data_IF_940261302509
#
_entry.id   IF_940261302509
#
_cell.length_a   1.000
_cell.length_b   1.000
_cell.length_c   1.000
_cell.angle_alpha   90.00
_cell.angle_beta   90.00
_cell.angle_gamma   90.00
#
_symmetry.space_group_name_H-M   'P 1'
#
loop_
_entity.id
_entity.type
_entity.pdbx_description
1 polymer ?
#
# COMPACT_ATOMS: atom_id res chain seq x y z
N UNK A 1 -5.00 42.40 -2.00
CA UNK A 1 -5.23 40.67 -1.99
C UNK A 1 -3.96 40.84 -0.71
N UNK A 2 -4.29 40.70 0.62
CA UNK A 2 -3.60 40.14 1.54
C UNK A 2 -2.76 38.69 1.09
N UNK A 3 -1.40 39.02 0.79
CA UNK A 3 -0.60 38.20 1.39
C UNK A 3 0.06 37.46 2.16
N UNK A 4 -1.15 36.81 3.11
CA UNK A 4 -0.60 36.07 4.30
C UNK A 4 0.55 35.43 4.34
N UNK A 5 1.13 35.22 4.57
CA UNK A 5 2.66 34.11 4.51
C UNK A 5 2.77 33.59 5.74
N UNK A 6 2.61 32.31 5.61
CA UNK A 6 2.32 31.30 6.05
C UNK A 6 2.79 31.21 7.55
N UNK A 7 2.01 30.87 8.46
CA UNK A 7 3.03 30.78 9.95
C UNK A 7 4.13 30.21 10.07
N UNK A 8 5.13 30.41 10.64
CA UNK A 8 6.67 30.56 11.29
C UNK A 8 6.83 29.17 11.03
N UNK A 9 5.98 28.38 11.92
CA UNK A 9 6.07 27.09 11.94
C UNK A 9 6.20 26.23 11.13
N UNK A 10 5.26 26.46 9.73
CA UNK A 10 5.37 25.96 8.70
C UNK A 10 6.23 26.45 7.78
N UNK A 11 6.83 26.93 8.18
CA UNK A 11 8.56 28.03 7.63
C UNK A 11 9.86 26.85 8.15
N UNK A 12 9.43 25.66 8.96
CA UNK A 12 10.39 24.92 9.32
C UNK A 12 9.57 23.52 8.52
N UNK A 13 8.71 23.21 8.09
CA UNK A 13 8.76 22.41 7.03
C UNK A 13 9.77 22.29 5.89
N UNK A 14 10.96 21.17 6.21
CA UNK A 14 12.00 21.33 5.59
C UNK A 14 12.54 22.38 3.92
N UNK A 15 13.06 23.60 4.38
CA UNK A 15 13.33 24.71 3.31
C UNK A 15 14.55 23.14 2.31
N UNK A 16 13.87 23.57 0.86
CA UNK A 16 14.80 22.67 0.26
C UNK A 16 16.25 22.55 0.39
N UNK A 17 16.36 21.30 0.69
CA UNK A 17 18.35 21.79 0.77
C UNK A 17 18.84 20.72 -0.53
N UNK A 18 19.28 22.04 -1.32
CA UNK A 18 19.83 20.94 -2.46
C UNK A 18 21.23 20.06 -2.13
N UNK A 19 21.23 18.87 -2.92
CA UNK A 19 22.35 17.98 -2.45
C UNK A 19 22.19 16.94 -1.17
N UNK A 20 20.97 16.78 -0.55
CA UNK A 20 20.74 15.65 0.70
C UNK A 20 21.16 14.27 0.22
N UNK A 21 22.44 13.76 0.24
CA UNK A 21 23.00 12.86 -0.08
C UNK A 21 21.94 11.27 0.45
N UNK A 22 21.17 11.59 1.26
CA UNK A 22 20.10 10.56 1.42
C UNK A 22 19.27 10.32 0.22
N UNK A 23 19.09 11.25 -0.47
CA UNK A 23 17.52 11.60 -1.84
C UNK A 23 18.26 11.17 -3.15
N UNK A 24 18.63 10.00 -3.24
CA UNK A 24 19.16 9.41 -4.75
C UNK A 24 18.50 8.53 -5.13
N UNK A 25 17.39 8.17 -4.36
CA UNK A 25 16.21 7.36 -5.61
C UNK A 25 16.11 7.73 -6.90
N UNK A 26 15.84 6.79 -7.79
CA UNK A 26 15.13 6.53 -9.24
C UNK A 26 14.07 6.51 -9.63
N UNK A 27 13.31 6.48 -10.55
CA UNK A 27 12.03 6.16 -10.61
C UNK A 27 11.62 4.62 -11.22
N UNK A 28 12.75 3.90 -10.52
CA UNK A 28 12.58 2.41 -11.08
C UNK A 28 12.15 2.03 -9.21
N UNK A 29 13.46 2.69 -8.51
CA UNK A 29 12.92 2.48 -7.37
C UNK A 29 11.50 2.79 -6.76
N UNK A 30 11.28 3.95 -6.90
CA UNK A 30 9.79 4.43 -6.79
C UNK A 30 8.77 3.24 -7.14
N UNK A 31 9.14 2.73 -8.21
CA UNK A 31 7.77 1.61 -8.86
C UNK A 31 8.32 0.20 -7.44
N UNK A 32 9.32 0.07 -7.28
CA UNK A 32 9.58 -1.33 -6.83
C UNK A 32 8.77 -1.22 -5.16
N UNK A 33 8.95 0.32 -4.21
CA UNK A 33 8.23 0.39 -3.21
C UNK A 33 6.65 0.80 -3.10
N UNK A 34 6.11 1.17 -4.44
CA UNK A 34 4.87 1.26 -4.63
C UNK A 34 4.59 0.20 -4.87
N UNK A 35 5.13 -0.60 -5.85
CA UNK A 35 4.52 -2.26 -5.89
C UNK A 35 4.34 -2.88 -4.52
N UNK A 36 5.50 -2.99 -3.82
CA UNK A 36 5.63 -3.50 -2.10
C UNK A 36 4.23 -2.79 -1.53
N UNK A 37 3.78 -1.33 -1.66
CA UNK A 37 3.11 -0.95 -0.76
C UNK A 37 1.67 -1.53 -0.97
N UNK A 38 1.75 -1.40 -2.02
CA UNK A 38 -0.34 -2.07 -2.66
C UNK A 38 -0.12 -3.05 -2.96
N UNK A 39 0.73 -4.41 -3.05
CA UNK A 39 0.29 -5.47 -3.81
C UNK A 39 1.34 -6.18 -2.59
N UNK A 40 0.05 -6.90 -1.70
CA UNK A 40 0.45 -7.90 -0.49
C UNK A 40 -0.78 -8.56 0.10
N UNK A 41 -1.21 -8.60 1.12
CA UNK A 41 -2.18 -9.37 2.01
C UNK A 41 -3.68 -8.58 1.47
N UNK A 42 -3.65 -7.75 0.97
CA UNK A 42 -5.17 -6.93 0.28
C UNK A 42 -5.19 -7.72 -0.85
N UNK A 43 -4.56 -8.25 -2.02
CA UNK A 43 -4.74 -9.06 -2.92
C UNK A 43 -5.15 -10.70 -2.64
N UNK A 44 -4.88 -11.32 -1.84
CA UNK A 44 -5.13 -12.14 -1.15
C UNK A 44 -6.60 -12.74 -0.58
N UNK A 45 -6.94 -11.53 -0.76
CA UNK A 45 -8.38 -10.96 -0.02
C UNK A 45 -9.69 -10.73 -1.48
N UNK A 46 -8.75 -10.96 -1.87
CA UNK A 46 -10.15 -10.18 -3.23
C UNK A 46 -10.66 -12.02 -4.32
N UNK A 47 -10.49 -12.74 -4.10
CA UNK A 47 -11.34 -14.14 -4.10
C UNK A 47 -12.66 -14.24 -3.16
N UNK A 48 -12.64 -13.86 -2.13
CA UNK A 48 -13.38 -13.78 -0.96
C UNK A 48 -14.56 -12.71 -1.70
N UNK A 49 -13.73 -11.04 -1.77
CA UNK A 49 -14.53 -10.39 -2.09
C UNK A 49 -15.43 -10.75 -3.47
N UNK A 50 -14.85 -11.28 -4.52
CA UNK A 50 -15.64 -11.59 -5.69
C UNK A 50 -16.75 -12.39 -5.23
N UNK A 51 -16.38 -13.56 -4.48
CA UNK A 51 -17.36 -14.38 -4.06
C UNK A 51 -19.04 -13.80 -3.43
N UNK A 52 -18.81 -12.62 -3.16
CA UNK A 52 -19.71 -11.91 -2.83
C UNK A 52 -20.61 -10.62 -3.61
N UNK A 53 -19.55 -10.09 -4.14
CA UNK A 53 -19.95 -9.04 -4.86
C UNK A 53 -20.07 -9.92 -6.54
N UNK A 54 -19.65 -11.18 -6.97
CA UNK A 54 -19.99 -11.86 -8.26
C UNK A 54 -19.22 -11.02 -9.19
N UNK A 55 -19.24 -11.54 -10.30
CA UNK A 55 -18.15 -11.48 -11.44
C UNK A 55 -18.47 -9.15 -11.87
N UNK A 56 -19.72 -9.27 -12.23
CA UNK A 56 -20.44 -8.13 -12.72
C UNK A 56 -20.23 -6.43 -11.61
N UNK A 57 -20.54 -6.77 -10.58
CA UNK A 57 -20.55 -5.58 -9.92
C UNK A 57 -19.29 -5.46 -8.90
N UNK A 58 -18.16 -6.85 -8.81
CA UNK A 58 -16.75 -6.91 -8.34
C UNK A 58 -16.24 -6.58 -9.51
N UNK A 59 -16.22 -6.82 -10.85
CA UNK A 59 -15.26 -6.46 -12.03
C UNK A 59 -15.30 -4.47 -11.96
N UNK A 60 -16.64 -4.41 -11.33
CA UNK A 60 -16.92 -3.22 -11.70
C UNK A 60 -16.46 -2.45 -10.62
N UNK A 61 -16.73 -2.70 -9.31
CA UNK A 61 -15.62 -1.61 -8.25
C UNK A 61 -14.34 -2.02 -8.32
N UNK A 62 -13.91 -3.21 -8.79
CA UNK A 62 -12.22 -3.25 -8.76
C UNK A 62 -11.63 -1.93 -9.91
N UNK A 63 -12.34 -1.96 -10.65
CA UNK A 63 -11.85 -0.94 -11.88
C UNK A 63 -12.11 0.37 -11.62
N UNK A 64 -13.30 0.41 -10.77
CA UNK A 64 -13.51 2.17 -10.53
C UNK A 64 -12.28 2.27 -9.03
N UNK A 65 -12.34 1.50 -8.37
CA UNK A 65 -10.94 1.59 -7.20
C UNK A 65 -9.85 1.82 -7.92
N UNK A 66 -9.36 1.16 -8.16
CA UNK A 66 -8.17 1.37 -9.64
C UNK A 66 -8.17 2.75 -9.89
N UNK A 67 -8.94 3.03 -10.97
CA UNK A 67 -8.95 4.87 -11.28
C UNK A 67 -9.11 6.16 -10.39
N UNK A 68 -10.05 5.33 -9.50
CA UNK A 68 -10.12 6.66 -8.13
C UNK A 68 -8.46 6.47 -7.60
N UNK A 69 -8.04 5.05 -7.10
CA UNK A 69 -6.55 5.08 -6.49
C UNK A 69 -5.63 5.76 -7.48
N UNK A 70 -5.09 5.25 -8.50
CA UNK A 70 -4.42 5.87 -9.49
C UNK A 70 -4.88 7.50 -9.72
N UNK A 71 -5.48 8.29 -9.90
CA UNK A 71 -6.01 9.58 -9.74
C UNK A 71 -5.74 10.12 -8.05
N UNK A 72 -6.06 9.85 -6.81
CA UNK A 72 -5.54 10.18 -6.01
C UNK A 72 -4.00 9.79 -5.60
N UNK A 73 -3.42 9.25 -6.39
CA UNK A 73 -2.06 8.96 -6.28
C UNK A 73 -1.59 10.05 -6.92
N UNK A 74 -1.99 10.58 -7.96
CA UNK A 74 -1.53 11.42 -8.75
C UNK A 74 -1.66 12.67 -7.78
N UNK A 75 -2.76 13.26 -7.10
CA UNK A 75 -2.83 14.34 -6.95
C UNK A 75 -2.22 14.17 -5.26
N UNK A 76 -1.63 12.90 -4.69
CA UNK A 76 -0.70 13.04 -3.92
C UNK A 76 0.81 13.73 -4.24
N UNK A 77 1.33 13.22 -5.34
CA UNK A 77 1.98 13.24 -6.28
C UNK A 77 2.27 14.96 -6.42
N UNK A 78 1.47 15.47 -6.95
CA UNK A 78 1.52 17.07 -7.44
C UNK A 78 1.40 18.04 -5.71
N UNK A 79 0.40 17.21 -4.88
CA UNK A 79 0.73 18.05 -3.76
C UNK A 79 2.15 17.85 -2.67
N UNK A 80 2.77 16.98 -2.95
CA UNK A 80 4.47 16.93 -2.42
C UNK A 80 4.96 17.74 -2.71
N UNK A 81 4.97 18.75 -3.18
CA UNK A 81 5.78 20.39 -3.92
C UNK A 81 4.71 20.92 -5.08
N UNK A 82 3.51 21.53 -4.30
CA UNK A 82 2.67 22.28 -4.53
C UNK A 82 2.93 23.94 -4.32
N UNK A 83 3.81 23.82 -3.67
CA UNK A 83 4.16 25.71 -2.93
C UNK A 83 6.13 25.19 -3.54
N UNK A 84 6.10 26.38 -4.62
CA UNK A 84 7.58 26.91 -5.13
C UNK A 84 8.59 26.32 -3.88
N UNK A 85 9.54 25.83 -3.86
CA UNK A 85 10.56 25.92 -2.64
C UNK A 85 10.51 25.41 -1.84
N UNK A 86 8.91 24.61 -1.17
CA UNK A 86 8.96 23.88 -0.23
C UNK A 86 8.26 22.23 -0.70
N UNK A 87 8.96 21.02 0.80
CA UNK A 87 8.49 20.01 -0.31
C UNK A 87 7.98 19.43 0.98
N UNK A 88 6.44 18.87 0.63
CA UNK A 88 5.97 17.83 2.10
C UNK A 88 6.14 16.28 1.92
N UNK A 89 7.19 16.03 2.74
CA UNK A 89 8.02 14.70 2.54
C UNK A 89 7.22 13.76 3.36
N UNK A 90 5.42 14.48 4.27
CA UNK A 90 4.84 13.40 5.11
C UNK A 90 3.70 14.20 4.81
N UNK A 91 2.53 12.85 5.30
CA UNK A 91 1.02 13.47 4.67
C UNK A 91 0.35 14.58 5.84
N UNK A 92 0.90 14.59 6.84
CA UNK A 92 0.69 15.56 8.41
C UNK A 92 1.26 16.55 7.83
N UNK A 93 2.42 16.71 7.07
CA UNK A 93 3.06 18.32 7.08
C UNK A 93 2.12 18.84 5.44
N UNK A 94 1.32 18.44 4.83
CA UNK A 94 0.30 18.54 3.97
C UNK A 94 -1.12 19.07 4.50
N UNK A 95 -1.05 18.20 5.91
CA UNK A 95 -2.42 18.43 6.68
C UNK A 95 -2.24 19.58 7.55
N UNK A 96 -1.11 19.98 7.59
CA UNK A 96 -0.60 21.50 8.69
C UNK A 96 -0.90 22.65 8.01
N UNK A 97 -0.48 22.19 6.39
CA UNK A 97 -0.59 23.88 5.65
C UNK A 97 -2.12 23.38 5.12
N UNK A 98 -2.70 22.63 5.00
CA UNK A 98 -4.11 22.80 4.27
C UNK A 98 -4.87 23.29 5.44
N UNK A 99 -5.09 23.05 6.31
CA UNK A 99 -5.84 23.06 7.49
C UNK A 99 -5.33 23.83 9.15
N UNK A 100 -3.92 24.06 8.94
CA UNK A 100 -3.47 24.60 9.99
C UNK A 100 -2.38 24.04 10.94
N UNK A 101 -1.57 24.35 11.87
CA UNK A 101 -0.74 23.60 11.80
C UNK A 101 -1.06 22.43 13.09
N UNK A 102 -2.31 23.19 13.96
CA UNK A 102 -2.65 22.20 15.18
C UNK A 102 -3.58 21.25 14.08
N UNK A 103 -4.86 22.27 13.63
CA UNK A 103 -6.30 21.34 13.43
C UNK A 103 -5.84 20.48 12.61
N UNK A 104 -4.68 20.79 11.64
CA UNK A 104 -4.00 19.97 10.36
C UNK A 104 -3.64 18.39 11.25
N UNK A 105 -2.95 18.71 12.15
CA UNK A 105 -2.04 17.38 12.48
C UNK A 105 -3.58 16.50 13.22
N UNK A 106 -4.49 17.17 13.88
CA UNK A 106 -5.38 16.66 14.60
C UNK A 106 -6.40 15.84 13.47
N UNK A 107 -6.55 16.01 12.30
CA UNK A 107 -7.13 15.60 11.53
C UNK A 107 -6.37 14.59 10.65
N UNK A 108 -5.49 14.47 10.57
CA UNK A 108 -4.50 13.89 9.24
C UNK A 108 -3.88 12.50 10.70
N UNK A 109 -3.19 13.04 12.39
CA UNK A 109 -2.85 11.89 12.40
C UNK A 109 -4.01 10.75 12.95
N UNK A 110 -4.87 10.86 13.14
CA UNK A 110 -5.92 9.97 13.48
C UNK A 110 -6.20 8.85 12.71
N UNK A 111 -6.18 9.12 11.34
CA UNK A 111 -6.51 8.57 10.00
C UNK A 111 -5.22 7.79 9.74
N UNK A 112 -4.18 8.48 9.72
CA UNK A 112 -3.03 7.85 9.46
C UNK A 112 -2.58 6.65 10.47
N UNK A 113 -2.89 6.92 11.83
CA UNK A 113 -2.47 6.09 12.66
C UNK A 113 -3.16 4.55 12.65
N UNK A 114 -4.89 4.84 12.59
CA UNK A 114 -5.84 3.56 11.94
C UNK A 114 -5.31 3.17 10.97
N UNK A 115 -5.13 3.56 9.71
CA UNK A 115 -4.77 2.90 8.47
C UNK A 115 -3.16 2.07 8.85
N UNK A 116 -2.36 2.37 9.24
CA UNK A 116 -0.54 2.37 9.20
C UNK A 116 -0.71 0.87 10.81
N UNK A 117 -1.63 0.89 12.11
CA UNK A 117 -1.80 0.02 12.76
C UNK A 117 -2.43 -1.04 12.33
N UNK A 118 -3.59 -0.81 11.59
CA UNK A 118 -4.36 -1.83 10.80
C UNK A 118 -3.56 -2.75 9.59
N UNK A 119 -3.11 -1.91 9.05
CA UNK A 119 -1.95 -2.54 7.87
C UNK A 119 -0.67 -3.74 8.96
N UNK A 120 -0.50 -2.93 9.72
CA UNK A 120 0.55 -3.81 10.53
C UNK A 120 -0.01 -5.16 10.90
N UNK A 121 -1.12 -5.09 11.77
CA UNK A 121 -1.95 -5.83 12.27
C UNK A 121 -2.05 -7.45 11.70
N UNK A 122 -2.62 -6.92 10.05
CA UNK A 122 -3.08 -7.56 8.99
C UNK A 122 -1.62 -8.31 8.38
N UNK A 123 -0.80 -7.64 7.93
CA UNK A 123 0.48 -8.17 7.49
C UNK A 123 1.26 -9.44 8.73
N UNK A 124 1.25 -9.07 10.18
CA UNK A 124 1.49 -9.95 11.31
C UNK A 124 0.93 -11.05 11.59
N UNK A 125 -0.68 -10.86 11.11
CA UNK A 125 -1.53 -12.15 11.14
C UNK A 125 -1.08 -13.19 10.32
N UNK A 126 -1.15 -12.42 8.80
CA UNK A 126 -1.04 -12.94 7.24
C UNK A 126 0.30 -13.47 6.89
N UNK A 127 1.33 -13.18 7.81
CA UNK A 127 2.78 -13.97 7.70
C UNK A 127 3.38 -14.69 8.55
N UNK A 128 2.39 -14.68 9.16
CA UNK A 128 2.22 -15.39 10.80
C UNK A 128 1.66 -16.77 10.28
N UNK A 129 0.58 -16.44 9.66
CA UNK A 129 -0.42 -18.07 9.23
C UNK A 129 0.36 -18.67 7.65
N UNK A 130 1.46 -17.51 6.94
CA UNK A 130 1.61 -18.32 5.72
C UNK A 130 3.17 -19.20 6.56
N UNK A 131 3.52 -18.67 7.43
CA UNK A 131 4.50 -19.59 7.89
C UNK A 131 4.61 -20.28 8.85
N UNK A 132 3.41 -20.38 9.11
CA UNK A 132 2.40 -21.47 9.69
C UNK A 132 2.32 -23.18 8.70
N UNK A 133 2.00 -22.21 7.80
CA UNK A 133 1.38 -23.37 6.89
C UNK A 133 2.75 -24.35 6.07
N UNK A 134 3.83 -22.74 5.64
CA UNK A 134 4.92 -23.50 5.62
C UNK A 134 5.34 -24.82 5.96
N UNK A 135 5.17 -24.45 7.37
CA UNK A 135 6.33 -25.42 7.87
C UNK A 135 5.53 -26.29 8.12
N UNK A 136 4.15 -26.88 8.27
CA UNK A 136 3.18 -27.76 8.26
C UNK A 136 3.01 -28.69 7.24
N UNK A 137 3.67 -27.58 6.01
CA UNK A 137 3.96 -28.34 4.64
C UNK A 137 5.57 -29.18 4.52
N UNK A 138 6.44 -27.96 4.99
CA UNK A 138 8.24 -29.03 5.03
C UNK A 138 8.37 -29.94 6.18
N UNK A 139 7.36 -30.04 6.84
CA UNK A 139 7.37 -30.93 8.50
C UNK A 139 6.41 -31.41 8.68
N UNK A 140 6.02 -32.15 8.18
CA UNK A 140 4.42 -33.03 8.51
C UNK A 140 4.78 -33.74 9.76
N UNK A 141 5.76 -34.35 10.44
CA UNK A 141 6.35 -34.87 11.60
C UNK A 141 6.76 -33.85 12.82
N UNK A 142 6.66 -32.33 12.52
CA UNK A 142 7.29 -31.24 13.61
C UNK A 142 5.80 -31.11 14.49
N UNK A 143 6.18 -30.62 15.18
CA UNK A 143 5.24 -30.42 16.68
C UNK A 143 4.34 -29.50 16.12
N UNK A 144 3.27 -29.30 15.95
CA UNK A 144 1.89 -28.26 15.61
C UNK A 144 2.06 -26.89 16.77
N UNK A 145 2.11 -26.01 16.54
CA UNK A 145 2.44 -24.48 17.22
C UNK A 145 0.87 -23.90 17.00
N UNK A 146 0.41 -23.41 18.00
CA UNK A 146 -0.31 -22.20 17.92
C UNK A 146 0.05 -21.10 16.98
N UNK A 147 -0.90 -21.12 16.34
CA UNK A 147 -1.04 -19.58 15.03
C UNK A 147 -0.84 -18.70 16.10
N UNK A 148 -0.93 -17.93 17.06
CA UNK A 148 -0.25 -17.18 18.15
C UNK A 148 1.25 -16.74 17.96
N UNK A 149 1.96 -18.10 18.01
CA UNK A 149 3.51 -18.00 18.49
C UNK A 149 4.05 -18.02 17.01
N UNK A 150 3.77 -18.33 15.89
CA UNK A 150 4.04 -17.83 14.34
C UNK A 150 4.10 -16.28 13.84
N UNK A 151 2.75 -15.92 14.73
CA UNK A 151 2.61 -14.04 14.57
C UNK A 151 3.67 -14.19 15.36
N UNK A 152 4.39 -14.41 16.61
CA UNK A 152 5.11 -13.40 17.44
C UNK A 152 6.82 -13.57 16.90
N UNK A 153 6.70 -14.85 16.39
CA UNK A 153 8.11 -15.13 15.38
C UNK A 153 8.22 -14.24 13.93
N UNK A 154 6.99 -13.85 14.02
CA UNK A 154 7.19 -13.13 12.05
C UNK A 154 7.37 -11.61 12.69
N UNK A 155 6.88 -11.25 14.02
CA UNK A 155 6.59 -9.86 14.33
C UNK A 155 8.02 -9.85 14.70
N UNK A 156 8.65 -10.91 15.86
CA UNK A 156 10.18 -10.60 16.10
C UNK A 156 11.27 -10.56 14.83
N UNK A 157 11.03 -11.40 12.89
CA UNK A 157 11.81 -10.57 12.66
C UNK A 157 11.45 -8.74 11.63
N UNK A 158 10.26 -8.50 11.84
CA UNK A 158 9.52 -7.67 11.82
C UNK A 158 10.51 -6.23 12.55
N UNK A 159 10.69 -6.74 14.06
CA UNK A 159 10.85 -6.22 14.57
C UNK A 159 12.29 -5.75 14.30
N UNK A 160 13.06 -6.67 13.91
CA UNK A 160 14.85 -5.83 13.37
C UNK A 160 14.53 -5.51 12.52
N UNK A 161 13.54 -5.56 11.37
CA UNK A 161 13.38 -4.99 10.12
C UNK A 161 13.25 -3.78 10.08
N UNK A 162 12.72 -3.43 11.54
CA UNK A 162 12.02 -1.73 11.73
C UNK A 162 13.50 -0.64 12.27
N UNK A 163 14.00 -1.58 12.82
CA UNK A 163 15.44 -1.14 12.96
C UNK A 163 16.37 0.21 12.18
N UNK A 164 16.07 -0.32 10.60
CA UNK A 164 16.50 -0.06 9.47
C UNK A 164 16.37 1.87 9.59
N UNK A 165 17.48 2.31 8.89
CA UNK A 165 17.07 4.41 9.79
C UNK A 165 16.71 4.66 8.69
N UNK A 166 16.03 4.38 6.85
CA UNK A 166 15.28 4.43 6.34
C UNK A 166 15.01 3.81 4.88
N UNK A 167 14.38 3.68 3.78
CA UNK A 167 13.98 3.47 2.77
C UNK A 167 14.86 2.97 1.95
N UNK A 168 16.19 3.45 1.86
CA UNK A 168 17.51 3.07 0.92
C UNK A 168 18.01 1.52 1.97
N UNK A 169 17.85 1.71 3.26
CA UNK A 169 18.68 0.50 3.64
C UNK A 169 17.65 -0.72 3.62
N UNK A 170 16.11 -0.68 3.51
CA UNK A 170 14.97 -1.88 2.71
C UNK A 170 15.27 -2.14 1.72
N UNK A 171 15.34 -1.16 0.67
CA UNK A 171 15.44 -1.31 -0.46
C UNK A 171 15.46 -2.93 -1.12
N UNK A 172 16.17 -3.70 -0.99
CA UNK A 172 16.59 -5.41 -1.00
C UNK A 172 15.23 -6.01 -0.61
N UNK A 173 15.45 -5.83 0.58
CA UNK A 173 13.72 -6.05 1.10
C UNK A 173 12.60 -5.92 0.70
N UNK A 174 12.14 -4.89 -0.22
CA UNK A 174 11.15 -4.08 -0.90
C UNK A 174 11.94 -5.07 -2.23
N UNK A 175 11.98 -4.64 -2.72
CA UNK A 175 12.50 -5.96 -4.36
C UNK A 175 11.96 -7.09 -3.86
N UNK A 176 12.94 -7.94 -2.99
CA UNK A 176 12.22 -8.91 -2.70
C UNK A 176 10.97 -9.72 -2.18
N UNK A 177 10.35 -8.98 -2.02
CA UNK A 177 8.80 -8.71 -1.49
C UNK A 177 8.38 -8.08 -2.93
N UNK A 178 8.31 -7.37 -3.47
CA UNK A 178 7.91 -7.19 -4.67
C UNK A 178 8.10 -8.56 -5.92
N UNK A 179 9.21 -8.99 -5.94
CA UNK A 179 9.46 -10.16 -6.67
C UNK A 179 8.22 -11.60 -6.33
N UNK A 180 8.27 -11.52 -4.45
CA UNK A 180 7.90 -12.78 -4.08
C UNK A 180 5.94 -12.13 -4.74
N UNK A 181 5.68 -10.88 -4.53
CA UNK A 181 3.94 -10.57 -5.09
C UNK A 181 3.51 -10.85 -5.76
N UNK A 182 4.47 -10.42 -6.71
CA UNK A 182 4.13 -10.89 -8.67
C UNK A 182 4.42 -12.24 -8.64
N UNK A 183 5.07 -13.11 -8.11
CA UNK A 183 5.63 -14.59 -7.88
C UNK A 183 4.12 -15.18 -7.57
N UNK A 184 3.70 -14.67 -6.44
CA UNK A 184 2.48 -15.44 -6.18
C UNK A 184 0.72 -14.85 -6.73
N UNK A 185 0.53 -13.77 -7.24
CA UNK A 185 -0.27 -13.28 -8.26
C UNK A 185 -0.40 -14.37 -9.29
N UNK A 186 0.97 -14.11 -10.41
CA UNK A 186 1.02 -15.01 -11.14
C UNK A 186 0.57 -16.60 -11.04
N UNK A 187 1.13 -17.29 -9.93
CA UNK A 187 0.90 -18.63 -9.59
C UNK A 187 -0.47 -18.83 -9.86
N UNK A 188 -1.46 -17.52 -9.16
CA UNK A 188 -3.12 -17.81 -9.00
C UNK A 188 -3.34 -17.37 -10.14
N UNK A 189 -3.01 -16.87 -11.07
CA UNK A 189 -3.63 -16.45 -12.43
C UNK A 189 -3.49 -17.53 -13.24
N UNK A 190 -2.39 -17.91 -13.45
CA UNK A 190 -1.61 -19.01 -14.26
C UNK A 190 -2.28 -20.36 -13.91
N UNK A 191 -1.99 -20.71 -12.81
CA UNK A 191 -3.08 -21.75 -12.10
C UNK A 191 -4.09 -21.98 -12.57
N UNK A 192 -5.10 -20.81 -12.60
CA UNK A 192 -6.50 -20.91 -12.81
C UNK A 192 -7.22 -20.94 -14.28
N UNK A 193 -5.71 -20.64 -15.05
CA UNK A 193 -5.92 -20.61 -16.59
C UNK A 193 -5.82 -21.78 -16.72
N UNK A 194 -4.87 -22.19 -16.53
CA UNK A 194 -4.36 -23.79 -17.14
C UNK A 194 -5.33 -24.97 -16.32
N UNK A 195 -6.16 -24.44 -15.22
CA UNK A 195 -6.54 -25.56 -14.79
C UNK A 195 -8.51 -25.20 -15.65
N UNK A 196 -8.63 -24.47 -16.06
CA UNK A 196 -9.39 -24.14 -16.92
C UNK A 196 -11.37 -23.88 -16.22
N UNK A 197 -11.98 -24.04 -16.84
CA UNK A 197 -13.22 -24.14 -16.43
C UNK A 197 -13.34 -25.30 -15.29
N UNK A 198 -14.55 -25.02 -14.47
CA UNK A 198 -14.55 -26.56 -13.57
C UNK A 198 -16.07 -26.45 -14.37
N UNK A 199 -16.49 -27.96 -14.45
CA UNK A 199 -17.47 -28.71 -14.75
C UNK A 199 -18.50 -28.64 -13.34
N UNK A 200 -19.44 -28.31 -13.56
CA UNK A 200 -20.43 -27.65 -12.31
C UNK A 200 -20.03 -26.62 -11.48
N UNK A 201 -19.15 -26.10 -11.56
CA UNK A 201 -18.86 -24.92 -10.97
C UNK A 201 -19.98 -23.62 -10.78
N UNK A 202 -20.99 -23.32 -9.97
CA UNK A 202 -21.56 -22.42 -9.78
C UNK A 202 -20.85 -21.01 -9.32
N UNK A 203 -21.51 -19.91 -10.61
CA UNK A 203 -20.75 -19.00 -10.51
C UNK A 203 -21.90 -17.68 -9.82
N UNK A 204 -23.11 -18.05 -9.10
CA UNK A 204 -23.84 -17.63 -8.30
C UNK A 204 -23.31 -16.98 -7.55
N UNK A 205 -24.38 -15.83 -6.75
CA UNK A 205 -23.66 -15.23 -5.36
C UNK A 205 -24.10 -16.87 -4.19
N UNK A 206 -23.12 -16.29 -3.41
CA UNK A 206 -22.92 -17.08 -2.04
C UNK A 206 -24.29 -17.15 -1.58
N UNK A 207 -25.38 -18.35 -1.11
CA UNK A 207 -26.25 -18.16 -0.26
C UNK A 207 -26.43 -17.96 1.24
N UNK A 208 -26.74 -16.97 1.93
CA UNK A 208 -26.27 -16.56 3.33
C UNK A 208 -27.72 -15.95 3.45
N UNK A 209 -28.16 -15.70 4.64
CA UNK A 209 -29.31 -15.10 5.40
C UNK A 209 -29.30 -13.43 4.78
N UNK A 210 -30.24 -12.65 4.67
CA UNK A 210 -29.78 -11.58 3.64
C UNK A 210 -29.38 -10.16 4.37
N UNK A 211 -29.54 -10.12 5.58
CA UNK A 211 -28.59 -9.86 6.76
C UNK A 211 -27.05 -10.01 6.67
N UNK A 212 -26.67 -11.02 6.45
CA UNK A 212 -25.31 -11.59 6.75
C UNK A 212 -24.73 -11.47 5.34
N UNK A 213 -25.30 -11.50 3.75
CA UNK A 213 -25.17 -11.07 3.10
C UNK A 213 -24.39 -9.80 2.72
N UNK A 214 -25.72 -8.52 3.23
CA UNK A 214 -25.04 -6.65 3.16
C UNK A 214 -23.94 -6.87 3.90
N UNK A 215 -23.92 -7.75 5.22
CA UNK A 215 -22.34 -7.35 5.80
C UNK A 215 -21.04 -7.64 5.18
N UNK A 216 -21.16 -8.73 4.83
CA UNK A 216 -20.05 -9.47 3.56
C UNK A 216 -19.73 -8.85 1.79
N UNK A 217 -21.15 -7.77 1.82
CA UNK A 217 -20.63 -6.98 0.97
C UNK A 217 -20.08 -5.76 1.47
N UNK A 218 -20.33 -5.37 2.33
CA UNK A 218 -19.42 -3.93 3.29
C UNK A 218 -18.11 -4.76 3.21
N UNK A 219 -17.58 -5.95 3.33
CA UNK A 219 -16.27 -6.26 4.03
C UNK A 219 -16.14 -6.79 2.65
N UNK A 220 -16.35 -6.97 1.52
CA UNK A 220 -15.97 -7.39 0.20
C UNK A 220 -15.75 -5.93 -0.04
N UNK A 221 -16.13 -4.54 -0.12
CA UNK A 221 -16.20 -3.27 -0.63
C UNK A 221 -14.55 -2.80 0.10
N UNK A 222 -14.44 -3.47 1.64
CA UNK A 222 -13.58 -2.81 2.09
C UNK A 222 -12.15 -3.90 2.01
N UNK A 223 -12.46 -4.81 1.75
CA UNK A 223 -11.20 -5.45 1.09
C UNK A 223 -10.80 -5.06 0.07
N UNK A 224 -11.77 -4.52 -1.33
CA UNK A 224 -11.19 -3.98 -2.12
C UNK A 224 -10.55 -2.80 -2.38
N UNK A 225 -10.71 -1.90 -1.37
CA UNK A 225 -10.49 -0.89 -0.77
C UNK A 225 -9.05 -1.26 -0.57
N UNK A 226 -8.85 -1.84 -0.04
CA UNK A 226 -7.38 -2.37 0.74
C UNK A 226 -6.44 -2.50 0.24
N UNK A 227 -6.86 -3.41 -0.92
CA UNK A 227 -6.37 -4.13 -1.69
C UNK A 227 -5.57 -3.07 -2.74
N UNK A 228 -6.05 -1.70 -2.79
CA UNK A 228 -5.65 -0.92 -3.24
C UNK A 228 -5.00 0.20 -2.34
N UNK A 229 -4.67 -0.18 -1.19
CA UNK A 229 -3.91 0.57 -0.55
C UNK A 229 -2.11 1.28 -0.77
N UNK A 230 -1.72 2.16 -0.71
CA UNK A 230 -0.52 2.43 -1.05
C UNK A 230 -0.21 4.03 -0.73
N UNK A 231 -1.29 4.80 -0.23
CA UNK A 231 -0.84 5.63 -0.52
C UNK A 231 -0.36 6.61 0.60
N UNK A 232 -0.57 6.00 1.45
CA UNK A 232 0.24 6.37 3.08
C UNK A 232 1.88 5.88 2.51
N UNK A 233 2.48 5.83 2.33
CA UNK A 233 4.03 5.83 2.36
C UNK A 233 4.55 6.67 0.91
N UNK A 234 3.19 7.08 0.05
CA UNK A 234 4.10 7.57 -1.16
C UNK A 234 4.49 9.27 -1.09
N UNK A 235 4.25 9.72 -0.32
CA UNK A 235 5.15 10.82 0.09
C UNK A 235 6.15 10.23 0.52
N UNK A 236 6.55 9.66 1.33
CA UNK A 236 8.01 9.37 2.00
C UNK A 236 8.78 8.73 0.69
N UNK A 237 8.45 7.61 0.02
CA UNK A 237 8.91 7.42 -1.09
C UNK A 237 9.59 8.33 -2.52
N UNK A 238 8.71 9.56 -2.39
CA UNK A 238 8.82 10.48 -3.26
C UNK A 238 9.96 11.68 -2.67
N UNK A 239 10.05 11.32 -1.51
CA UNK A 239 10.78 12.14 -0.68
C UNK A 239 12.31 11.92 -0.79
N UNK A 240 12.50 10.50 -0.59
CA UNK A 240 13.50 9.59 -1.48
C UNK A 240 14.49 10.57 -2.78
N UNK A 241 13.56 10.60 -3.78
CA UNK A 241 13.74 11.20 -4.79
C UNK A 241 14.52 12.49 -4.95
N UNK A 242 15.46 12.76 -5.27
CA UNK A 242 16.16 14.25 -5.93
C UNK A 242 15.78 15.06 -6.36
N UNK A 243 15.32 16.24 -6.27
CA UNK A 243 14.49 17.67 -6.61
C UNK A 243 15.26 18.59 -7.14
N UNK A 244 15.25 19.46 -7.97
CA UNK A 244 15.74 20.91 -8.11
C UNK A 244 14.43 21.74 -8.77
N UNK A 245 14.33 23.11 -8.26
CA UNK A 245 13.15 23.70 -8.95
C UNK A 245 13.37 23.70 -10.45
N UNK A 246 13.82 22.95 -11.34
CA UNK A 246 14.08 22.87 -12.56
C UNK A 246 13.44 21.20 -12.96
N UNK A 247 14.05 20.49 -11.93
CA UNK A 247 13.70 19.38 -11.97
C UNK A 247 13.31 18.72 -10.74
N UNK A 248 11.23 18.22 -10.86
CA UNK A 248 10.89 18.47 -9.79
C UNK A 248 10.41 17.04 -9.54
N UNK A 249 10.81 16.16 -8.06
CA UNK A 249 10.58 15.06 -8.04
C UNK A 249 9.11 14.58 -8.39
N UNK A 250 8.07 15.48 -8.91
CA UNK A 250 7.04 14.70 -8.91
C UNK A 250 6.83 13.45 -10.29
N UNK A 251 7.99 14.22 -11.68
CA UNK A 251 7.79 13.77 -12.72
C UNK A 251 8.65 12.02 -12.69
N UNK A 252 9.71 11.96 -12.25
CA UNK A 252 10.22 10.31 -11.87
C UNK A 252 9.11 9.89 -10.72
N UNK A 253 8.62 10.29 -9.99
CA UNK A 253 7.37 9.81 -9.19
C UNK A 253 6.43 9.24 -9.73
N UNK A 254 5.82 10.16 -10.60
CA UNK A 254 4.97 9.47 -11.20
C UNK A 254 4.98 8.90 -12.58
N UNK A 255 6.31 8.42 -13.30
CA UNK A 255 6.78 7.74 -13.65
C UNK A 255 6.84 5.99 -13.28
N UNK A 256 6.97 6.35 -11.77
CA UNK A 256 7.50 4.63 -11.33
C UNK A 256 5.63 4.61 -10.91
N UNK A 257 5.00 5.12 -10.07
CA UNK A 257 4.05 5.15 -9.94
C UNK A 257 2.81 4.34 -11.25
N UNK A 258 2.78 5.27 -12.27
CA UNK A 258 2.29 4.38 -13.35
C UNK A 258 2.60 3.14 -13.48
N UNK A 259 4.66 3.12 -13.70
CA UNK A 259 4.69 1.45 -13.44
C UNK A 259 4.37 0.25 -12.37
N UNK A 260 4.19 1.29 -11.40
CA UNK A 260 3.16 0.15 -9.98
C UNK A 260 1.94 0.12 -10.34
N UNK A 261 1.06 0.85 -10.85
CA UNK A 261 -0.16 0.77 -11.68
C UNK A 261 -0.20 -0.16 -12.41
N UNK A 262 0.82 -0.10 -13.62
CA UNK A 262 0.41 -1.17 -14.31
C UNK A 262 0.43 -2.79 -14.11
N UNK A 263 1.46 -2.39 -13.40
CA UNK A 263 2.10 -3.91 -12.92
C UNK A 263 1.06 -4.76 -11.70
N UNK A 264 0.34 -3.74 -10.99
CA UNK A 264 -1.22 -3.99 -9.96
C UNK A 264 -2.37 -4.09 -11.09
N UNK A 265 -2.46 -3.65 -11.83
CA UNK A 265 -3.51 -4.32 -13.15
C UNK A 265 -3.59 -5.61 -13.57
N UNK A 266 -2.40 -6.37 -14.09
CA UNK A 266 -2.01 -7.46 -14.15
C UNK A 266 -2.04 -8.61 -12.79
N UNK A 267 -1.48 -8.05 -11.34
CA UNK A 267 -1.37 -8.73 -10.28
C UNK A 267 -2.90 -9.06 -9.73
#
# INVERSE_FOLDING_TARGET
MVSTSPPKEVQSIGKWAEGDPTRRAKWWYSTFHTVTAMIGAGVLSLPYAMAYLGWGPGTMVLVLSWCMTLNTMWQMIQLHECVPGTRFDRYIDLGRYAFGPELGGWVVLPQQLIVQVGCDIVYMVTGGKCLKKFMEIACTSCTQLRQSYWILIFGGTHFFLSQLPNFNSVAAVSLAAAVMSLSYSTIAWAGSLSHGQINGGSYEYKSTSPTDFMFRVFNALGQISFAFAGHAVALEIQATIPSTPERPSKIPMWKGALGAYFINAIC
#
